data_IF_859449741366
#
_entry.id   IF_859449741366
#
_cell.length_a   1.000
_cell.length_b   1.000
_cell.length_c   1.000
_cell.angle_alpha   90.00
_cell.angle_beta   90.00
_cell.angle_gamma   90.00
#
_symmetry.space_group_name_H-M   'P 1'
#
loop_
_entity.id
_entity.type
_entity.pdbx_description
1 polymer ?
#
# COMPACT_ATOMS: atom_id res chain seq x y z
N UNK A 1 -13.50 -23.07 9.53
CA UNK A 1 -12.54 -23.03 8.82
C UNK A 1 -12.57 -21.04 8.19
N UNK A 2 -11.62 -20.38 8.69
CA UNK A 2 -11.24 -19.35 7.96
C UNK A 2 -11.11 -18.80 6.76
N UNK A 3 -11.32 -17.61 6.46
CA UNK A 3 -11.01 -16.73 5.25
C UNK A 3 -9.76 -17.21 4.66
N UNK A 4 -8.88 -17.31 5.15
CA UNK A 4 -7.58 -17.99 5.16
C UNK A 4 -7.50 -19.07 4.44
N UNK A 5 -8.44 -20.27 4.67
CA UNK A 5 -8.29 -21.43 4.13
C UNK A 5 -9.21 -21.12 2.95
N UNK A 6 -10.19 -20.95 3.22
CA UNK A 6 -10.97 -20.78 1.96
C UNK A 6 -11.16 -19.95 0.77
N UNK A 7 -10.97 -18.75 0.89
CA UNK A 7 -10.16 -17.93 -0.14
C UNK A 7 -9.49 -17.76 -0.56
N UNK A 8 -8.15 -17.04 0.58
CA UNK A 8 -6.66 -16.61 -0.06
C UNK A 8 -5.78 -17.61 -0.37
N UNK A 9 -5.61 -18.73 0.09
CA UNK A 9 -4.92 -20.46 -0.15
C UNK A 9 -5.24 -20.21 -1.56
N UNK A 10 -6.57 -21.03 -1.73
CA UNK A 10 -6.83 -21.13 -3.17
C UNK A 10 -6.54 -19.94 -4.03
N UNK A 11 -7.01 -19.03 -3.70
CA UNK A 11 -6.44 -17.71 -4.98
C UNK A 11 -5.10 -17.69 -4.99
N UNK A 12 -4.40 -18.17 -4.12
CA UNK A 12 -2.88 -18.14 -4.19
C UNK A 12 -1.90 -18.80 -5.02
N UNK A 13 -3.06 -20.41 -4.82
CA UNK A 13 -2.90 -21.34 -5.98
C UNK A 13 -3.30 -21.18 -7.45
N UNK A 14 -4.17 -20.19 -7.93
CA UNK A 14 -4.59 -19.97 -8.69
C UNK A 14 -3.41 -18.91 -9.76
N UNK A 15 -3.63 -17.79 -9.18
CA UNK A 15 -2.23 -16.80 -9.41
C UNK A 15 -1.22 -17.34 -9.60
N UNK A 16 -0.68 -18.59 -8.43
CA UNK A 16 0.50 -19.61 -9.32
C UNK A 16 0.57 -20.38 -10.51
N UNK A 17 -0.17 -20.72 -10.75
CA UNK A 17 -0.94 -21.30 -12.34
C UNK A 17 -0.56 -20.37 -13.33
N UNK A 18 -0.89 -19.03 -13.00
CA UNK A 18 -1.10 -18.20 -13.90
C UNK A 18 0.74 -17.56 -13.78
N UNK A 19 1.88 -18.13 -13.60
CA UNK A 19 2.92 -18.22 -13.24
C UNK A 19 3.04 -16.77 -12.36
N UNK A 20 2.49 -15.90 -11.49
CA UNK A 20 3.11 -15.11 -10.74
C UNK A 20 3.49 -15.37 -9.77
N UNK A 21 4.80 -15.10 -9.21
CA UNK A 21 5.20 -15.20 -7.98
C UNK A 21 5.08 -15.03 -6.81
N UNK A 22 4.36 -15.31 -6.76
CA UNK A 22 3.08 -15.29 -4.96
C UNK A 22 3.65 -15.89 -3.78
N UNK A 23 3.64 -15.33 -2.67
CA UNK A 23 3.81 -15.82 -2.02
C UNK A 23 2.68 -15.57 -0.51
N UNK A 24 2.57 -16.86 0.41
CA UNK A 24 1.62 -16.51 1.51
C UNK A 24 0.67 -17.57 1.42
N UNK A 25 -0.42 -17.24 2.30
CA UNK A 25 -0.23 -15.96 3.32
C UNK A 25 0.92 -15.99 4.85
N UNK A 26 0.86 -14.76 4.73
CA UNK A 26 1.84 -14.39 5.74
C UNK A 26 1.08 -13.83 7.10
N UNK A 27 1.71 -14.00 8.19
CA UNK A 27 1.07 -13.20 9.49
C UNK A 27 1.41 -11.76 9.33
N UNK A 28 0.19 -10.68 9.69
CA UNK A 28 0.40 -9.51 9.21
C UNK A 28 1.24 -8.17 10.16
N UNK A 29 1.58 -9.11 11.28
CA UNK A 29 2.28 -7.88 12.28
C UNK A 29 3.76 -8.88 12.11
N UNK A 30 4.03 -9.56 11.56
CA UNK A 30 5.64 -10.12 11.34
C UNK A 30 5.89 -9.44 9.28
N UNK A 31 4.95 -9.12 8.51
CA UNK A 31 5.67 -9.35 7.11
C UNK A 31 5.90 -8.14 6.88
N UNK A 32 5.93 -6.73 7.53
CA UNK A 32 6.55 -5.70 7.43
C UNK A 32 7.50 -5.51 8.40
N UNK A 33 8.11 -6.53 9.04
CA UNK A 33 9.77 -6.13 9.47
C UNK A 33 10.48 -5.95 8.23
N UNK A 34 11.73 -5.47 8.95
CA UNK A 34 12.66 -4.98 7.56
C UNK A 34 13.36 -5.91 6.84
N UNK A 35 13.31 -7.10 7.42
CA UNK A 35 13.90 -8.76 6.90
C UNK A 35 13.05 -9.13 6.10
N UNK A 36 11.82 -9.00 6.27
CA UNK A 36 10.99 -9.71 5.73
C UNK A 36 10.34 -8.74 4.32
N UNK A 37 9.92 -7.43 4.51
CA UNK A 37 9.77 -6.58 3.72
C UNK A 37 10.85 -6.71 1.89
N UNK A 38 12.15 -6.81 2.59
CA UNK A 38 13.39 -6.83 1.26
C UNK A 38 13.33 -8.18 0.42
N UNK A 39 12.18 -9.00 0.37
CA UNK A 39 12.32 -10.23 0.25
C UNK A 39 10.82 -10.11 -0.98
N UNK A 40 10.29 -9.20 -0.72
CA UNK A 40 9.19 -8.80 -1.97
C UNK A 40 9.46 -7.53 -2.59
N UNK A 41 8.77 -7.20 -3.85
CA UNK A 41 8.39 -6.54 -4.11
C UNK A 41 7.32 -5.73 -3.96
N UNK A 42 6.05 -6.16 -2.95
CA UNK A 42 4.93 -6.00 -3.37
C UNK A 42 3.87 -6.95 -1.99
N UNK A 43 3.72 -6.18 -0.94
CA UNK A 43 3.25 -6.62 -0.46
C UNK A 43 1.07 -6.36 -0.33
N UNK A 44 0.75 -7.60 -0.79
CA UNK A 44 -0.71 -7.25 -0.64
C UNK A 44 -1.59 -7.79 0.90
N UNK A 45 -2.48 -6.57 0.97
CA UNK A 45 -3.34 -6.13 2.05
C UNK A 45 -4.70 -7.07 1.71
N UNK A 46 -5.06 -7.49 2.74
CA UNK A 46 -7.01 -8.07 2.54
C UNK A 46 -7.79 -7.08 3.13
N UNK A 47 -7.30 -6.02 3.79
CA UNK A 47 -8.22 -4.73 4.47
C UNK A 47 -7.42 -3.43 4.45
N UNK A 48 -7.66 -2.22 4.68
CA UNK A 48 -6.88 -1.12 4.47
C UNK A 48 -6.19 -1.10 5.73
N UNK A 49 -6.47 -1.12 6.78
CA UNK A 49 -5.43 -0.98 8.00
C UNK A 49 -4.56 -1.76 8.37
N UNK A 50 -4.83 -3.09 7.61
CA UNK A 50 -3.51 -3.87 7.67
C UNK A 50 -2.67 -3.84 6.81
N UNK A 51 -2.36 -2.56 5.72
CA UNK A 51 -1.33 -1.90 5.20
C UNK A 51 -1.27 -0.78 5.33
N UNK A 52 -1.92 0.16 5.63
CA UNK A 52 -1.81 1.74 6.56
C UNK A 52 -1.11 1.73 7.49
N UNK A 53 -1.67 1.18 8.78
CA UNK A 53 -1.23 1.40 9.84
C UNK A 53 0.69 0.94 10.05
N UNK A 54 1.01 0.08 9.16
CA UNK A 54 2.44 -0.59 9.59
C UNK A 54 3.18 0.30 8.59
N UNK A 55 2.51 0.86 6.89
CA UNK A 55 3.48 2.13 6.49
C UNK A 55 3.49 3.75 7.23
N UNK A 56 2.23 4.06 7.62
CA UNK A 56 2.39 5.02 8.60
C UNK A 56 3.19 5.08 9.48
N UNK A 57 3.41 4.10 10.30
CA UNK A 57 4.66 4.00 11.34
C UNK A 57 5.75 3.65 10.78
N UNK A 58 5.84 3.18 9.76
CA UNK A 58 7.48 3.41 8.89
C UNK A 58 7.91 4.47 7.87
N UNK A 59 7.03 4.98 7.37
CA UNK A 59 7.25 6.33 6.52
C UNK A 59 6.14 7.47 6.95
N UNK A 60 5.91 7.79 7.82
CA UNK A 60 4.71 8.83 8.40
C UNK A 60 4.31 9.35 6.88
N UNK A 61 4.51 10.20 6.14
CA UNK A 61 3.75 11.04 4.89
C UNK A 61 4.18 10.25 3.49
N UNK A 62 5.45 9.88 3.78
CA UNK A 62 6.20 9.83 2.83
C UNK A 62 5.05 8.86 1.60
N UNK A 63 4.33 8.57 1.57
CA UNK A 63 3.70 7.77 0.83
C UNK A 63 2.75 8.47 -0.26
N UNK A 64 2.14 8.09 -1.69
CA UNK A 64 1.13 8.25 -1.92
C UNK A 64 0.22 7.30 -2.24
N UNK A 65 -0.89 7.46 -2.92
CA UNK A 65 -1.88 6.72 -3.07
C UNK A 65 -2.06 6.92 -4.56
N UNK A 66 -2.43 5.32 -5.45
CA UNK A 66 -2.51 5.38 -6.63
C UNK A 66 -3.59 4.13 -6.91
N UNK A 67 -4.53 4.74 -7.69
CA UNK A 67 -5.61 3.51 -7.84
C UNK A 67 -5.42 2.96 -9.47
N UNK A 68 -5.24 1.68 -9.30
CA UNK A 68 -5.20 1.00 -10.13
C UNK A 68 -6.45 0.13 -10.91
N UNK A 69 -6.35 -0.08 -12.51
CA UNK A 69 -7.05 -0.86 -13.10
C UNK A 69 -8.37 0.48 -13.54
N UNK A 70 -7.88 1.80 -13.35
CA UNK A 70 -8.71 2.72 -14.36
C UNK A 70 -8.00 3.34 -15.61
N UNK A 71 -9.40 3.58 -16.35
CA UNK A 71 -8.39 3.91 -18.13
C UNK A 71 -7.51 5.11 -18.09
N UNK A 72 -7.49 6.24 -16.80
CA UNK A 72 -6.18 6.55 -16.60
C UNK A 72 -5.51 6.50 -15.13
N UNK A 73 -4.14 7.28 -15.40
CA UNK A 73 -4.02 7.66 -14.27
C UNK A 73 -4.07 8.18 -12.87
N UNK A 74 -4.93 7.52 -11.73
CA UNK A 74 -5.08 8.19 -10.53
C UNK A 74 -4.55 8.26 -9.27
N UNK A 75 -3.44 9.41 -9.10
CA UNK A 75 -2.86 9.06 -8.06
C UNK A 75 -3.05 10.31 -7.33
N UNK A 76 -3.18 10.30 -5.53
CA UNK A 76 -3.25 10.99 -4.89
C UNK A 76 -2.11 11.40 -3.23
N UNK A 77 -2.59 11.83 -2.04
CA UNK A 77 -1.78 12.27 -1.49
C UNK A 77 -2.05 11.20 -0.69
N UNK A 78 -1.33 10.76 0.16
CA UNK A 78 -1.77 9.15 1.27
C UNK A 78 -2.10 9.60 2.75
N UNK A 79 -3.32 10.87 2.67
CA UNK A 79 -3.55 11.44 4.16
C UNK A 79 -5.07 12.01 3.66
N UNK A 80 -5.68 11.92 4.94
CA UNK A 80 -7.08 12.25 5.06
C UNK A 80 -7.07 13.55 5.28
N UNK A 81 -8.24 14.53 5.75
CA UNK A 81 -8.62 15.75 6.19
C UNK A 81 -7.91 16.30 7.12
N UNK A 82 -7.10 17.38 7.14
CA UNK A 82 -6.12 17.61 8.36
C UNK A 82 -6.69 18.87 8.75
N UNK A 83 -8.22 18.76 9.26
CA UNK A 83 -8.65 19.75 9.95
C UNK A 83 -7.81 20.48 11.30
N UNK A 84 -7.10 19.68 11.71
CA UNK A 84 -6.29 20.79 13.01
C UNK A 84 -5.47 21.53 12.03
N UNK A 85 -4.96 21.71 11.28
CA UNK A 85 -4.08 22.45 10.50
C UNK A 85 -4.84 23.54 9.56
N UNK A 86 -6.30 23.34 9.51
CA UNK A 86 -6.41 24.57 9.05
C UNK A 86 -6.30 26.24 9.23
N UNK A 87 -5.72 26.74 8.45
CA UNK A 87 -5.22 28.32 9.31
C UNK A 87 -3.77 28.42 9.43
N UNK A 88 -3.36 27.64 10.35
CA UNK A 88 -2.43 27.27 10.59
C UNK A 88 -0.98 27.52 9.74
N UNK A 89 -0.87 26.92 8.52
CA UNK A 89 -0.04 27.04 7.72
C UNK A 89 0.94 26.44 7.82
N UNK A 90 0.71 25.11 8.35
CA UNK A 90 2.17 24.35 9.16
C UNK A 90 1.54 22.68 8.49
N UNK A 91 1.05 22.57 7.55
CA UNK A 91 0.74 21.07 7.01
C UNK A 91 1.85 20.60 5.55
N UNK A 92 2.34 19.43 6.31
CA UNK A 92 3.35 18.67 5.48
C UNK A 92 3.09 18.29 4.37
N UNK A 93 3.61 19.10 2.94
CA UNK A 93 3.42 19.08 1.71
C UNK A 93 3.77 17.84 1.01
N UNK A 94 4.59 16.50 1.86
CA UNK A 94 5.48 16.08 0.85
C UNK A 94 4.57 15.01 0.32
N UNK A 95 3.86 14.63 0.63
CA UNK A 95 2.98 13.25 0.11
C UNK A 95 2.31 14.25 -1.02
N UNK A 96 1.71 15.28 -1.42
CA UNK A 96 1.54 15.88 -2.78
C UNK A 96 2.48 15.59 -3.71
N UNK A 97 3.81 16.32 -3.10
CA UNK A 97 4.61 17.13 -3.79
C UNK A 97 5.26 15.89 -4.67
N UNK A 98 5.56 14.09 -3.78
CA UNK A 98 5.93 13.26 -4.42
C UNK A 98 4.52 12.44 -5.16
N UNK A 99 3.03 12.78 -5.46
CA UNK A 99 2.42 12.35 -6.13
C UNK A 99 2.78 13.08 -7.10
N UNK A 100 2.83 14.45 -7.44
CA UNK A 100 3.04 15.12 -8.94
C UNK A 100 4.82 14.53 -9.12
N UNK A 101 5.73 14.55 -8.42
CA UNK A 101 6.68 13.99 -8.90
C UNK A 101 6.85 12.51 -9.45
N UNK A 102 5.58 11.83 -8.98
CA UNK A 102 5.55 10.40 -10.02
C UNK A 102 4.99 10.61 -11.12
N UNK A 103 3.66 11.06 -11.14
CA UNK A 103 3.63 11.31 -12.69
C UNK A 103 3.99 12.01 -13.48
N UNK A 104 5.00 12.74 -13.35
CA UNK A 104 5.98 13.61 -14.04
C UNK A 104 7.10 12.16 -14.35
N UNK A 105 7.41 11.14 -13.60
CA UNK A 105 8.07 10.24 -14.44
C UNK A 105 7.46 9.20 -14.85
N UNK A 106 6.16 8.85 -14.88
CA UNK A 106 5.54 8.63 -16.09
C UNK A 106 5.25 8.59 -17.33
N UNK A 107 5.00 10.07 -17.48
CA UNK A 107 5.25 10.66 -18.83
C UNK A 107 6.41 9.68 -19.50
#
# INVERSE_FOLDING_TARGET
LSEETKIIKPAIKVLKNKKIDIKGPFPADTIFLKQNTKKFDVVVGMYHDQVLAPIKALYNFNAINITLGLPFLRVSPDHGPNYNMIGKNKSDPQSLIDAIKFLDKIK
#
